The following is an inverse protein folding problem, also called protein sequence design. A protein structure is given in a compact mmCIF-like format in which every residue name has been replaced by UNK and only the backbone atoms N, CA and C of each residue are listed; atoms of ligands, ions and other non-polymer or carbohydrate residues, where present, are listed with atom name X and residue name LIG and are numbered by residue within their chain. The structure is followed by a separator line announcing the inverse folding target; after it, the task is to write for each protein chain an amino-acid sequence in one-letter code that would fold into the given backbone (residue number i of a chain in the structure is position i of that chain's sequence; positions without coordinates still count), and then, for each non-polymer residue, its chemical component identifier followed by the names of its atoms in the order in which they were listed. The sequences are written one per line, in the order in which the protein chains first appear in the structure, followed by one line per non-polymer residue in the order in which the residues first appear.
data_IF_270768281665
#
_entry.id   IF_270768281665
#
_cell.length_a   1.000
_cell.length_b   1.000
_cell.length_c   1.000
_cell.angle_alpha   90.00
_cell.angle_beta   90.00
_cell.angle_gamma   90.00
#
_symmetry.space_group_name_H-M   'P 1'
#
loop_
_entity.id
_entity.type
_entity.pdbx_description
1 polymer ?
#
# COMPACT_ATOMS: atom_id res chain seq x y z
N UNK A 1 -0.52 1.38 -6.18
CA UNK A 1 -0.23 2.36 -6.08
C UNK A 1 1.08 2.98 -7.05
N UNK A 2 2.20 2.46 -7.52
CA UNK A 2 3.54 3.13 -8.57
C UNK A 2 2.77 2.96 -9.62
N UNK A 3 1.45 2.51 -10.52
CA UNK A 3 1.12 2.52 -11.11
C UNK A 3 -0.23 4.13 -11.83
N UNK A 4 -0.72 4.66 -10.28
CA UNK A 4 -1.40 5.23 -9.94
C UNK A 4 -0.19 6.80 -10.21
N UNK A 5 1.01 7.00 -9.76
CA UNK A 5 1.82 7.47 -9.25
C UNK A 5 2.28 7.95 -10.70
N UNK A 6 2.68 6.96 -11.59
CA UNK A 6 3.11 6.83 -13.06
C UNK A 6 2.35 7.51 -13.80
N UNK A 7 0.99 7.32 -13.93
CA UNK A 7 0.20 7.91 -14.88
C UNK A 7 0.36 9.38 -14.66
N UNK A 8 -0.41 9.82 -12.57
CA UNK A 8 -0.22 11.08 -12.66
C UNK A 8 1.17 11.73 -13.19
N UNK A 9 1.99 11.16 -13.10
CA UNK A 9 3.34 12.27 -13.13
C UNK A 9 3.52 12.00 -14.87
N UNK A 10 3.41 11.02 -16.19
CA UNK A 10 3.16 11.25 -17.19
C UNK A 10 2.50 12.28 -17.54
N UNK A 11 0.91 12.38 -16.81
CA UNK A 11 -0.19 13.17 -17.24
C UNK A 11 0.53 14.76 -17.44
N UNK A 12 1.75 15.06 -16.34
CA UNK A 12 1.82 16.35 -15.99
C UNK A 12 3.36 16.49 -16.70
N UNK A 13 4.09 15.66 -16.80
CA UNK A 13 5.30 15.84 -17.73
C UNK A 13 4.89 16.40 -19.31
N UNK A 14 4.24 15.40 -19.54
CA UNK A 14 3.66 14.89 -21.35
C UNK A 14 2.82 14.55 -21.41
N UNK A 15 1.73 15.45 -21.75
CA UNK A 15 0.29 15.52 -21.44
C UNK A 15 0.15 15.06 -22.96
N UNK A 16 0.81 15.60 -23.74
CA UNK A 16 0.49 15.09 -25.55
C UNK A 16 0.60 13.93 -25.50
N UNK A 17 2.04 13.50 -25.57
CA UNK A 17 2.53 12.45 -26.07
C UNK A 17 2.28 11.03 -25.15
N UNK A 18 1.24 11.12 -23.40
CA UNK A 18 0.96 10.30 -23.07
C UNK A 18 -0.46 9.66 -23.38
N UNK A 19 -1.02 10.95 -23.76
CA UNK A 19 -3.11 10.91 -24.33
C UNK A 19 -2.55 9.87 -25.41
N UNK A 20 -1.73 10.10 -26.18
CA UNK A 20 -1.85 9.66 -27.35
C UNK A 20 -0.76 8.01 -27.11
N UNK A 21 0.12 7.94 -26.50
CA UNK A 21 0.45 6.37 -25.75
C UNK A 21 0.03 6.00 -25.04
N UNK A 22 -0.96 5.97 -24.18
CA UNK A 22 -1.63 5.42 -22.89
C UNK A 22 -2.50 4.21 -23.90
N UNK A 23 -2.00 3.00 -22.98
CA UNK A 23 -2.50 1.63 -23.79
C UNK A 23 -2.75 1.20 -22.07
N UNK A 24 -4.04 0.87 -22.03
CA UNK A 24 -4.19 0.25 -20.36
C UNK A 24 -3.93 -1.57 -20.36
N UNK A 25 -3.70 -1.55 -21.50
CA UNK A 25 -3.11 -3.07 -21.80
C UNK A 25 -1.98 -3.76 -20.31
N UNK A 26 -0.69 -2.21 -20.36
CA UNK A 26 -0.04 -2.97 -19.70
C UNK A 26 -0.13 -2.89 -18.75
N UNK A 27 -1.16 -1.89 -18.00
CA UNK A 27 -1.52 -1.91 -16.57
C UNK A 27 -1.96 -3.17 -16.40
N UNK A 28 -2.63 -3.95 -17.60
CA UNK A 28 -3.60 -4.99 -16.97
C UNK A 28 -2.80 -6.25 -16.37
N UNK A 29 -1.38 -6.02 -17.36
CA UNK A 29 -0.15 -6.91 -17.40
C UNK A 29 0.37 -7.12 -16.48
N UNK A 30 0.65 -5.81 -15.73
CA UNK A 30 1.45 -5.62 -14.58
C UNK A 30 0.80 -5.98 -13.51
N UNK A 31 -0.70 -5.90 -13.50
CA UNK A 31 -1.25 -6.09 -12.86
C UNK A 31 -1.91 -7.81 -12.20
N UNK A 32 -1.93 -8.05 -13.63
CA UNK A 32 -1.72 -9.74 -13.40
C UNK A 32 -0.54 -10.68 -13.24
N UNK A 33 0.67 -10.12 -13.55
CA UNK A 33 1.92 -10.53 -13.40
C UNK A 33 1.77 -9.94 -11.64
N UNK A 34 1.64 -9.12 -10.88
CA UNK A 34 1.85 -8.97 -9.37
C UNK A 34 0.84 -9.61 -8.90
N UNK A 35 -0.36 -9.89 -9.34
CA UNK A 35 -1.23 -11.06 -9.09
C UNK A 35 -0.49 -12.84 -9.00
N UNK A 36 -0.38 -13.12 -9.43
CA UNK A 36 0.27 -14.20 -9.62
C UNK A 36 1.16 -14.56 -9.10
N UNK A 37 2.45 -13.59 -9.11
CA UNK A 37 3.38 -13.96 -7.86
C UNK A 37 3.11 -13.84 -6.63
N UNK A 38 1.99 -13.24 -6.16
CA UNK A 38 1.46 -12.69 -4.96
C UNK A 38 0.83 -13.99 -4.38
N UNK A 39 0.27 -14.86 -5.50
CA UNK A 39 -0.40 -15.69 -5.24
C UNK A 39 0.39 -16.88 -5.03
N UNK A 40 1.50 -17.24 -5.75
CA UNK A 40 2.52 -17.78 -5.85
C UNK A 40 3.31 -18.11 -4.71
N UNK A 41 3.70 -17.05 -3.97
CA UNK A 41 3.99 -16.49 -2.79
C UNK A 41 3.57 -17.26 -1.50
N UNK A 42 2.27 -17.30 -1.86
CA UNK A 42 1.12 -17.38 -0.57
C UNK A 42 0.58 -19.12 -1.01
N UNK A 43 1.15 -19.66 -1.82
CA UNK A 43 0.46 -21.06 -1.90
C UNK A 43 2.06 -22.10 -1.46
N UNK A 44 3.31 -20.97 -1.84
CA UNK A 44 4.66 -21.97 -1.00
C UNK A 44 4.71 -21.52 0.40
N UNK A 45 4.41 -20.95 0.72
CA UNK A 45 4.24 -20.57 2.40
C UNK A 45 3.44 -21.54 2.88
N UNK A 46 2.11 -21.84 2.18
CA UNK A 46 1.00 -22.75 2.76
C UNK A 46 1.86 -23.82 2.01
N UNK A 47 2.36 -24.87 1.48
CA UNK A 47 3.00 -25.63 1.35
C UNK A 47 4.06 -26.52 2.01
N UNK A 48 4.65 -25.34 2.71
CA UNK A 48 6.04 -25.51 2.77
C UNK A 48 5.37 -25.70 4.84
N UNK A 49 4.29 -24.80 5.13
CA UNK A 49 3.98 -24.81 6.60
C UNK A 49 3.47 -26.39 6.68
N UNK A 50 2.95 -26.74 5.56
CA UNK A 50 1.47 -28.01 6.14
C UNK A 50 2.06 -29.32 5.39
N UNK A 51 3.07 -29.26 4.91
CA UNK A 51 3.77 -30.35 4.41
C UNK A 51 4.80 -30.75 5.98
N UNK A 52 5.24 -30.23 6.80
CA UNK A 52 5.87 -30.79 7.79
C UNK A 52 5.15 -30.43 9.40
N UNK A 53 3.77 -30.31 9.38
CA UNK A 53 2.83 -30.20 10.66
C UNK A 53 2.19 -31.88 10.43
N UNK A 54 2.68 -32.55 9.56
CA UNK A 54 2.30 -33.24 9.70
C UNK A 54 3.35 -34.58 10.16
N UNK A 55 4.90 -33.75 10.34
CA UNK A 55 5.83 -34.57 10.12
C UNK A 55 6.47 -34.55 11.86
N UNK A 56 5.91 -33.12 12.76
CA UNK A 56 6.07 -33.05 14.20
C UNK A 56 4.76 -32.68 14.68
N UNK A 57 3.86 -34.33 15.10
CA UNK A 57 3.31 -33.56 16.28
C UNK A 57 3.92 -34.70 17.54
N UNK A 58 4.85 -33.73 18.05
CA UNK A 58 4.34 -34.09 20.04
C UNK A 58 3.18 -33.19 20.41
N UNK A 59 1.94 -33.17 20.86
CA UNK A 59 1.02 -33.16 22.05
C UNK A 59 1.35 -31.82 22.53
N UNK A 60 1.14 -30.63 21.97
CA UNK A 60 0.97 -29.44 23.57
C UNK A 60 0.06 -28.40 22.81
N UNK A 61 -0.88 -28.08 23.41
CA UNK A 61 -1.95 -26.75 22.88
C UNK A 61 -1.90 -25.91 22.40
N UNK A 62 -0.74 -25.36 21.58
CA UNK A 62 -0.16 -24.12 21.03
C UNK A 62 0.13 -24.26 19.75
N UNK A 63 -1.26 -23.97 19.11
CA UNK A 63 -1.21 -24.22 17.81
C UNK A 63 -0.92 -22.92 17.28
N UNK A 64 1.05 -22.88 17.38
CA UNK A 64 1.31 -21.25 16.43
C UNK A 64 1.49 -21.48 14.99
N UNK A 65 0.64 -20.51 14.35
CA UNK A 65 0.69 -20.65 13.23
C UNK A 65 2.13 -19.45 12.53
N UNK A 66 2.86 -19.89 11.63
CA UNK A 66 3.99 -19.58 11.08
C UNK A 66 5.09 -18.80 11.85
N UNK A 67 5.43 -19.88 12.71
CA UNK A 67 6.67 -19.84 13.77
C UNK A 67 7.63 -20.96 13.31
N UNK A 68 7.79 -22.08 12.77
CA UNK A 68 8.18 -23.24 12.80
C UNK A 68 8.98 -23.80 11.20
N UNK A 69 9.68 -23.21 10.91
CA UNK A 69 10.46 -23.10 9.75
C UNK A 69 11.82 -24.16 10.02
N UNK A 70 11.94 -25.25 9.19
CA UNK A 70 12.74 -25.62 9.05
C UNK A 70 14.28 -25.03 8.42
N UNK A 71 15.77 -25.19 8.93
CA UNK A 71 16.70 -24.63 8.40
C UNK A 71 16.86 -24.52 7.16
N UNK A 72 16.66 -25.75 6.60
CA UNK A 72 16.22 -25.99 5.27
C UNK A 72 15.45 -25.33 4.16
N UNK A 73 14.23 -25.60 4.60
CA UNK A 73 13.06 -24.71 3.85
C UNK A 73 13.63 -23.22 4.00
N UNK A 74 13.92 -22.85 5.56
CA UNK A 74 14.05 -21.22 5.29
C UNK A 74 15.64 -20.85 4.25
N UNK A 75 16.60 -21.64 3.89
CA UNK A 75 17.23 -21.81 3.04
C UNK A 75 16.88 -21.21 1.35
N UNK A 76 15.52 -21.94 0.83
CA UNK A 76 15.27 -21.60 -0.09
C UNK A 76 14.06 -20.67 -0.28
N UNK A 77 13.20 -20.47 0.90
CA UNK A 77 12.26 -19.37 0.89
C UNK A 77 12.95 -18.13 1.14
N UNK A 78 13.76 -17.60 2.36
CA UNK A 78 14.66 -16.62 2.43
C UNK A 78 14.99 -15.87 1.08
N UNK A 79 15.76 -16.28 0.04
CA UNK A 79 16.26 -15.58 -1.05
C UNK A 79 14.69 -15.01 -1.62
N UNK A 80 13.49 -15.90 -2.38
CA UNK A 80 12.87 -15.84 -2.91
C UNK A 80 11.81 -14.75 -2.39
N UNK A 81 11.58 -15.18 -1.33
CA UNK A 81 10.96 -13.69 -0.35
C UNK A 81 11.98 -12.38 -0.59
N UNK A 82 12.95 -12.31 -0.66
CA UNK A 82 13.82 -11.28 -0.29
C UNK A 82 13.69 -10.90 -1.84
N UNK A 83 14.24 -11.73 -3.00
CA UNK A 83 13.75 -11.18 -4.34
C UNK A 83 12.50 -10.35 -4.44
N UNK A 84 11.36 -11.12 -3.95
CA UNK A 84 10.59 -10.47 -4.10
C UNK A 84 9.74 -9.35 -3.57
N UNK A 85 10.18 -9.28 -2.27
CA UNK A 85 10.39 -7.90 -1.60
C UNK A 85 11.27 -7.05 -2.24
N UNK A 86 11.78 -6.76 -2.91
CA UNK A 86 13.11 -6.25 -3.57
C UNK A 86 12.31 -5.52 -4.77
N UNK A 87 11.59 -6.56 -5.61
CA UNK A 87 10.85 -6.09 -6.74
C UNK A 87 9.55 -5.79 -6.89
N UNK A 88 8.82 -5.96 -5.74
CA UNK A 88 7.62 -5.82 -5.85
C UNK A 88 7.18 -4.65 -4.73
N UNK A 89 7.84 -4.45 -3.54
CA UNK A 89 7.68 -3.28 -3.02
C UNK A 89 9.11 -2.27 -2.87
N UNK A 90 10.31 -2.77 -3.04
CA UNK A 90 11.10 -1.48 -3.41
C UNK A 90 11.12 -0.99 -4.39
N UNK A 91 11.15 -1.56 -5.65
CA UNK A 91 11.28 -1.28 -6.70
C UNK A 91 9.98 0.03 -6.64
N UNK A 92 8.68 -0.56 -6.65
CA UNK A 92 7.70 0.22 -6.78
C UNK A 92 7.47 1.37 -5.78
N UNK A 93 8.11 1.18 -5.08
CA UNK A 93 8.38 2.36 -3.68
C UNK A 93 9.25 3.22 -4.49
N UNK A 94 10.31 3.31 -4.77
CA UNK A 94 11.56 3.60 -5.34
C UNK A 94 10.92 4.64 -6.70
N UNK A 95 10.26 3.77 -7.41
CA UNK A 95 9.26 4.36 -8.79
C UNK A 95 8.54 5.96 -8.35
N UNK A 96 7.30 4.87 -7.30
CA UNK A 96 6.81 6.09 -6.79
C UNK A 96 6.99 7.47 -6.06
N UNK A 97 8.27 7.23 -5.97
CA UNK A 97 8.82 8.69 -4.44
C UNK A 97 9.40 9.26 -5.55
N UNK A 98 10.03 8.62 -7.16
CA UNK A 98 10.65 9.50 -7.99
C UNK A 98 9.52 10.41 -8.58
N UNK A 99 8.63 9.55 -8.78
CA UNK A 99 7.54 9.94 -9.81
C UNK A 99 6.72 11.15 -8.87
N UNK A 100 6.71 11.18 -7.84
CA UNK A 100 6.01 12.01 -6.66
C UNK A 100 7.14 13.32 -6.49
N UNK A 101 8.31 12.94 -6.57
CA UNK A 101 9.59 13.89 -6.22
C UNK A 101 9.36 14.77 -7.48
N UNK A 102 9.49 14.50 -8.76
CA UNK A 102 9.39 14.70 -10.31
C UNK A 102 7.97 15.97 -10.50
N UNK A 103 7.33 15.29 -10.01
CA UNK A 103 5.47 15.61 -10.08
C UNK A 103 5.45 17.24 -9.20
N UNK A 104 5.85 16.85 -7.90
CA UNK A 104 6.18 18.15 -6.98
C UNK A 104 7.08 19.07 -7.31
N UNK A 105 7.83 18.43 -8.46
CA UNK A 105 8.86 20.03 -8.38
C UNK A 105 8.41 20.60 -9.80
N UNK A 106 7.84 19.87 -10.85
CA UNK A 106 6.94 20.21 -11.77
C UNK A 106 6.26 21.23 -11.40
N UNK A 107 5.11 20.68 -10.43
CA UNK A 107 3.80 21.46 -10.10
C UNK A 107 3.97 22.92 -9.37
N UNK A 108 5.58 22.84 -8.87
CA UNK A 108 6.08 23.78 -7.92
C UNK A 108 6.48 25.22 -8.91
N UNK A 109 7.02 24.39 -9.98
CA UNK A 109 7.84 25.35 -10.88
C UNK A 109 6.97 25.69 -11.92
N UNK A 110 5.63 25.41 -12.23
CA UNK A 110 4.49 25.75 -13.31
C UNK A 110 3.37 26.45 -12.50
N UNK A 111 2.99 27.79 -12.09
CA UNK A 111 2.12 28.39 -11.84
C UNK A 111 0.36 28.18 -12.10
N UNK A 112 0.46 27.41 -13.59
CA UNK A 112 -0.63 27.75 -14.29
C UNK A 112 -1.87 26.28 -13.79
N UNK A 113 -1.41 25.77 -12.25
CA UNK A 113 -2.49 24.22 -12.48
C UNK A 113 -3.09 24.99 -11.41
N UNK A 114 -4.50 24.86 -11.01
CA UNK A 114 -5.34 25.41 -10.20
C UNK A 114 -5.29 24.91 -8.90
N UNK A 115 -4.96 25.48 -7.52
CA UNK A 115 -4.56 25.07 -6.24
C UNK A 115 -5.15 24.02 -6.16
N UNK A 116 -6.28 23.58 -6.28
CA UNK A 116 -7.28 22.59 -5.46
C UNK A 116 -6.50 21.32 -6.25
N UNK A 117 -6.24 21.10 -7.82
CA UNK A 117 -5.62 19.89 -8.06
C UNK A 117 -4.74 19.63 -7.52
N UNK A 118 -3.53 20.72 -7.53
CA UNK A 118 -1.88 20.63 -6.73
C UNK A 118 -2.36 20.04 -5.51
N UNK A 119 -3.23 20.27 -4.46
CA UNK A 119 -3.34 19.84 -3.43
C UNK A 119 -3.94 18.34 -3.16
N UNK A 120 -4.53 18.26 -3.66
CA UNK A 120 -5.41 16.65 -4.22
C UNK A 120 -4.29 15.66 -4.63
N UNK A 121 -3.50 16.05 -5.25
CA UNK A 121 -2.52 15.56 -5.99
C UNK A 121 -1.11 14.96 -5.24
N UNK A 122 -0.58 16.16 -4.24
CA UNK A 122 -0.08 16.03 -3.22
C UNK A 122 -0.69 15.00 -1.91
N UNK A 123 -1.47 15.45 -1.84
CA UNK A 123 -2.16 14.42 -0.91
C UNK A 123 -2.31 13.29 -0.99
N UNK A 124 -2.42 12.73 -2.83
CA UNK A 124 -2.25 11.37 -3.17
C UNK A 124 -1.22 10.91 -2.77
N UNK A 125 -0.21 11.52 -2.89
CA UNK A 125 1.71 11.11 -2.93
C UNK A 125 1.38 11.00 -1.66
N UNK A 126 1.47 12.12 -0.80
CA UNK A 126 1.59 11.91 0.72
C UNK A 126 0.76 10.19 1.14
N UNK A 127 -0.07 10.44 1.43
CA UNK A 127 -0.95 9.03 2.01
C UNK A 127 -0.34 8.04 1.10
N UNK A 128 -0.41 7.88 -0.29
CA UNK A 128 0.23 6.52 -0.94
C UNK A 128 1.97 5.99 -0.27
N UNK A 129 2.78 7.08 0.33
CA UNK A 129 4.40 7.30 0.77
C UNK A 129 3.58 7.09 1.96
N UNK A 130 2.93 7.23 2.80
CA UNK A 130 2.50 6.79 4.28
C UNK A 130 2.15 5.70 4.25
N UNK A 131 1.53 5.01 3.25
CA UNK A 131 1.10 3.33 2.88
C UNK A 131 2.36 2.65 2.73
N UNK A 132 3.09 2.98 1.83
CA UNK A 132 4.24 2.13 1.76
C UNK A 132 4.97 1.66 3.03
N UNK A 133 5.43 3.11 3.68
CA UNK A 133 6.16 3.37 4.64
C UNK A 133 5.68 2.93 5.84
N UNK A 134 4.68 3.13 6.26
CA UNK A 134 4.04 2.76 7.24
C UNK A 134 3.52 1.39 7.16
N UNK A 135 2.90 1.06 6.57
CA UNK A 135 1.74 0.11 6.78
C UNK A 135 2.51 -1.23 5.75
N UNK A 136 3.57 -1.01 4.73
CA UNK A 136 4.43 -1.97 4.28
C UNK A 136 6.02 -2.44 4.11
N UNK A 137 6.67 -1.00 5.07
CA UNK A 137 7.91 -0.86 5.09
C UNK A 137 7.66 -1.72 6.31
N UNK A 138 7.43 -1.58 7.72
CA UNK A 138 8.20 -2.70 8.92
C UNK A 138 8.38 -4.14 8.34
N UNK A 139 7.15 -4.72 7.50
CA UNK A 139 7.26 -6.27 7.19
C UNK A 139 8.43 -6.63 5.87
N UNK A 140 8.65 -5.77 5.50
CA UNK A 140 9.28 -6.17 3.95
C UNK A 140 10.82 -5.94 4.88
N UNK A 141 10.98 -4.67 5.65
CA UNK A 141 12.35 -4.65 6.18
C UNK A 141 12.81 -5.83 7.44
N UNK A 142 11.25 -6.46 7.54
CA UNK A 142 11.80 -8.20 8.58
C UNK A 142 12.18 -8.87 7.81
N UNK A 143 11.89 -8.72 6.41
CA UNK A 143 12.20 -9.71 6.07
C UNK A 143 13.86 -9.94 5.48
N UNK A 144 14.46 -8.71 5.28
CA UNK A 144 15.28 -8.33 5.38
C UNK A 144 16.44 -8.67 6.55
N UNK A 145 16.13 -8.44 7.55
CA UNK A 145 16.51 -8.57 8.92
C UNK A 145 17.10 -9.79 8.76
N UNK A 146 15.68 -11.05 8.81
CA UNK A 146 15.61 -12.16 8.80
C UNK A 146 16.39 -12.74 8.18
N UNK A 147 16.53 -12.62 6.90
CA UNK A 147 17.57 -12.61 5.74
C UNK A 147 19.12 -12.99 6.28
N UNK A 148 19.85 -11.71 6.85
CA UNK A 148 20.86 -11.15 7.05
C UNK A 148 21.30 -11.79 8.74
N UNK A 149 20.54 -11.90 9.34
CA UNK A 149 20.85 -12.81 10.58
C UNK A 149 19.96 -13.86 10.44
N UNK A 150 19.80 -14.70 9.35
CA UNK A 150 19.13 -16.04 9.63
C UNK A 150 18.36 -16.71 10.70
N UNK A 151 17.49 -15.59 11.33
CA UNK A 151 16.97 -15.69 12.16
C UNK A 151 15.44 -14.86 12.68
N UNK A 152 14.80 -15.28 12.70
CA UNK A 152 13.44 -14.31 12.53
C UNK A 152 12.90 -13.60 13.91
N UNK A 153 13.13 -11.87 13.11
CA UNK A 153 13.35 -11.29 14.49
C UNK A 153 11.89 -10.92 15.33
N UNK A 154 11.67 -10.94 16.22
CA UNK A 154 10.55 -11.03 17.35
C UNK A 154 9.74 -10.02 16.77
N UNK A 155 9.92 -8.43 16.61
CA UNK A 155 9.44 -7.50 16.32
C UNK A 155 8.74 -7.87 14.98
N UNK A 156 9.01 -8.85 14.01
CA UNK A 156 7.67 -9.19 12.88
C UNK A 156 6.65 -9.38 13.45
N UNK A 157 6.09 -10.17 14.13
CA UNK A 157 4.63 -10.08 14.47
C UNK A 157 3.89 -8.43 14.55
N UNK A 158 4.84 -8.03 14.80
CA UNK A 158 4.28 -6.22 15.58
C UNK A 158 4.13 -5.55 13.85
N UNK A 159 5.12 -5.67 13.11
CA UNK A 159 5.38 -5.64 11.96
C UNK A 159 4.09 -5.78 10.84
N UNK A 160 3.96 -7.29 10.92
CA UNK A 160 2.56 -7.62 10.42
C UNK A 160 1.21 -6.42 10.77
N UNK A 161 0.65 -6.60 12.10
CA UNK A 161 -0.50 -5.15 12.46
C UNK A 161 -0.41 -4.01 11.95
N UNK A 162 0.81 -3.58 11.62
CA UNK A 162 0.97 -2.00 10.65
C UNK A 162 0.55 -2.61 9.41
N UNK A 163 0.70 -3.27 9.21
CA UNK A 163 -0.19 -4.23 7.47
C UNK A 163 -1.73 -3.60 7.40
N UNK A 164 -2.29 -4.14 8.52
CA UNK A 164 -3.26 -3.71 8.55
C UNK A 164 -3.63 -1.80 8.37
N UNK A 165 -3.41 -1.32 8.43
CA UNK A 165 -3.84 0.22 8.41
C UNK A 165 -3.37 0.28 7.16
N UNK A 166 -2.88 -0.08 6.32
CA UNK A 166 -3.55 -0.01 4.56
C UNK A 166 -5.23 -0.38 4.45
N UNK A 167 -5.61 -0.78 4.96
CA UNK A 167 -7.20 -0.80 4.74
C UNK A 167 -7.58 0.46 5.31
N UNK A 168 -7.52 0.82 6.37
CA UNK A 168 -7.65 2.19 7.13
C UNK A 168 -7.43 3.62 6.19
N UNK A 169 -6.38 3.60 5.25
CA UNK A 169 -5.92 4.30 4.64
C UNK A 169 -6.49 4.75 2.87
N UNK A 170 -7.29 3.07 2.72
CA UNK A 170 -7.88 3.27 1.47
C UNK A 170 -8.84 4.55 1.19
N UNK A 171 -9.87 4.66 2.64
CA UNK A 171 -10.87 5.92 2.43
C UNK A 171 -10.16 7.12 1.40
N UNK A 172 -8.58 7.61 2.41
CA UNK A 172 -8.32 8.63 2.18
C UNK A 172 -7.50 8.81 0.61
N UNK A 173 -6.70 7.42 -0.04
CA UNK A 173 -6.72 7.30 -1.10
C UNK A 173 -7.64 8.04 -2.24
N UNK A 174 -8.67 7.64 -1.96
CA UNK A 174 -9.92 7.40 -2.71
C UNK A 174 -10.40 8.49 -2.57
N UNK A 175 -10.64 9.74 -1.55
CA UNK A 175 -10.85 11.26 -0.97
C UNK A 175 -10.04 11.92 -1.65
N UNK A 176 -8.81 12.02 -2.09
CA UNK A 176 -7.85 12.34 -2.33
C UNK A 176 -8.03 12.28 -4.17
N UNK A 177 -8.45 10.96 -4.51
CA UNK A 177 -8.22 10.45 -5.94
C UNK A 177 -9.60 10.83 -7.30
N UNK A 178 -10.50 10.69 -6.21
CA UNK A 178 -11.90 11.12 -6.54
C UNK A 178 -12.59 12.80 -6.22
N UNK A 179 -13.04 13.53 -7.21
CA UNK A 179 -13.95 14.74 -7.06
C UNK A 179 -15.43 14.49 -6.18
N UNK A 180 -15.61 13.12 -6.75
CA UNK A 180 -17.13 12.77 -6.46
C UNK A 180 -17.76 12.33 -4.96
N UNK A 181 -16.36 11.28 -4.39
CA UNK A 181 -15.96 11.15 -3.06
C UNK A 181 -16.18 12.11 -1.95
N UNK A 182 -15.35 13.34 -2.62
CA UNK A 182 -15.50 14.32 -1.58
C UNK A 182 -16.77 15.35 -1.47
N UNK A 183 -16.98 15.35 -3.40
CA UNK A 183 -18.80 16.06 -2.93
C UNK A 183 -19.96 15.42 -2.03
N UNK A 184 -19.46 14.21 -1.91
CA UNK A 184 -20.72 12.97 -1.22
C UNK A 184 -20.05 13.58 0.18
N UNK A 185 -19.01 13.54 0.91
CA UNK A 185 -18.46 13.50 1.94
C UNK A 185 -18.90 14.77 2.35
N UNK A 186 -18.52 16.01 1.52
CA UNK A 186 -18.94 17.15 2.17
C UNK A 186 -20.08 17.67 1.99
N UNK A 187 -21.08 17.37 1.32
CA UNK A 187 -22.31 16.68 1.56
C UNK A 187 -23.12 16.29 2.45
N UNK A 188 -22.34 15.18 3.31
CA UNK A 188 -22.51 14.69 4.59
C UNK A 188 -22.13 15.37 5.68
N UNK A 189 -20.89 15.65 5.45
CA UNK A 189 -20.58 16.88 6.62
C UNK A 189 -21.62 18.08 7.06
N UNK A 190 -21.89 18.70 5.79
CA UNK A 190 -22.34 19.76 5.80
C UNK A 190 -24.67 19.20 6.50
N UNK A 191 -24.81 17.73 6.05
CA UNK A 191 -25.73 17.30 6.66
C UNK A 191 -25.46 17.10 8.37
N UNK A 192 -24.79 17.01 8.63
CA UNK A 192 -24.44 16.59 10.10
C UNK A 192 -23.88 17.95 10.75
N UNK A 193 -23.64 18.97 10.14
CA UNK A 193 -23.68 20.13 10.85
C UNK A 193 -24.82 20.88 11.02
N UNK A 194 -25.78 21.24 9.86
CA UNK A 194 -27.04 21.00 9.82
C UNK A 194 -28.18 20.38 11.11
N UNK A 195 -27.42 19.06 11.28
CA UNK A 195 -28.39 18.04 11.98
C UNK A 195 -28.11 19.28 13.42
N UNK A 196 -26.66 18.90 13.65
CA UNK A 196 -25.80 19.44 14.74
C UNK A 196 -26.55 20.87 15.46
N UNK A 197 -26.47 21.73 14.39
CA UNK A 197 -27.03 23.05 14.82
C UNK A 197 -28.35 23.04 15.21
N UNK A 198 -29.50 22.22 14.62
CA UNK A 198 -30.77 21.96 14.70
C UNK A 198 -30.90 21.20 15.94
N UNK A 199 -30.38 20.68 17.00
CA UNK A 199 -30.35 19.23 18.23
C UNK A 199 -29.62 20.71 19.00
N UNK A 200 -28.85 21.66 19.12
CA UNK A 200 -28.26 22.71 19.75
C UNK A 200 -29.32 23.54 20.01
N UNK A 201 -30.11 24.03 19.21
CA UNK A 201 -31.04 25.27 18.85
C UNK A 201 -32.38 24.77 19.41
N UNK A 202 -32.49 23.33 19.82
CA UNK A 202 -33.50 23.18 20.18
C UNK A 202 -33.58 22.94 21.96
N UNK A 203 -31.99 22.78 22.32
CA UNK A 203 -31.58 22.55 23.80
C UNK A 203 -31.39 24.24 24.51
N UNK A 204 -31.33 25.01 23.77
CA UNK A 204 -31.84 26.67 24.02
C UNK A 204 -32.91 27.10 24.28
N UNK A 205 -33.90 26.11 24.10
CA UNK A 205 -35.68 26.84 23.81
C UNK A 205 -36.15 26.33 24.77
N UNK A 206 -35.41 25.46 25.76
CA UNK A 206 -36.16 25.13 27.01
C UNK A 206 -35.55 25.46 28.24
#
# INVERSE_FOLDING_TARGET
LAGISIERYLGVAFPVQYKLSRRPVYGVIAALIAWVMSFGHGTVVIIVQYLNSTQRVPKENETSCYENFSQEQLRILLPIRLELCLLLFFFPMVVTTFCYWRFVWIMLTQPHMGAQKRRRAMGLAIVSLLNFLLCFGPYNISHLVGFHMKASPKWRREAVVFGSLNASLDPLLFYFSSSVVRRSFGKGLQALHHRGSSLLGRRCKE
#
